data_IF_089782089467
#
_entry.id   IF_089782089467
#
_cell.length_a   1.000
_cell.length_b   1.000
_cell.length_c   1.000
_cell.angle_alpha   90.00
_cell.angle_beta   90.00
_cell.angle_gamma   90.00
#
_symmetry.space_group_name_H-M   'P 1'
#
loop_
_entity.id
_entity.type
_entity.pdbx_description
1 polymer ?
#
# COMPACT_ATOMS: atom_id res chain seq x y z
N UNK A 1 38.64 11.84 53.25
CA UNK A 1 39.66 11.04 52.29
C UNK A 1 39.76 9.39 52.07
N UNK A 2 38.88 8.55 51.66
CA UNK A 2 38.92 7.69 51.05
C UNK A 2 37.45 7.14 50.77
N UNK A 3 37.47 7.34 49.49
CA UNK A 3 36.05 7.08 48.52
C UNK A 3 36.02 7.18 47.23
N UNK A 4 37.66 7.04 46.69
CA UNK A 4 37.83 6.85 44.78
C UNK A 4 38.66 5.61 44.77
N UNK A 5 38.35 4.32 44.66
CA UNK A 5 38.61 3.14 43.72
C UNK A 5 37.85 2.11 43.52
N UNK A 6 37.34 2.10 42.93
CA UNK A 6 36.59 0.74 41.55
C UNK A 6 35.47 1.58 40.99
N UNK A 7 36.19 1.73 39.56
CA UNK A 7 35.83 2.22 38.05
C UNK A 7 37.11 1.43 37.13
N UNK A 8 37.26 -0.04 37.58
CA UNK A 8 38.42 0.02 36.39
C UNK A 8 37.58 -1.88 36.30
N UNK A 9 36.99 -2.45 35.62
CA UNK A 9 37.57 -4.02 35.17
C UNK A 9 35.65 -4.19 34.40
N UNK A 10 35.77 -3.28 33.61
CA UNK A 10 34.80 -3.62 32.48
C UNK A 10 35.62 -3.98 31.14
N UNK A 11 35.95 -4.90 30.63
CA UNK A 11 36.51 -5.17 29.27
C UNK A 11 35.21 -5.09 28.38
N UNK A 12 35.75 -4.17 27.62
CA UNK A 12 34.49 -3.86 26.42
C UNK A 12 33.92 -5.26 25.55
N UNK A 13 32.71 -4.71 25.58
CA UNK A 13 31.97 -5.90 25.34
C UNK A 13 33.00 -6.84 23.83
N UNK A 14 32.91 -7.93 23.27
CA UNK A 14 33.28 -8.30 22.23
C UNK A 14 32.48 -8.10 21.02
N UNK A 15 33.43 -7.28 20.09
CA UNK A 15 32.95 -7.14 18.92
C UNK A 15 32.24 -8.40 18.20
N UNK A 16 30.50 -7.69 17.55
CA UNK A 16 30.05 -9.13 17.31
C UNK A 16 30.42 -9.17 15.72
N UNK A 17 30.64 -10.77 15.97
CA UNK A 17 31.09 -11.88 15.04
C UNK A 17 30.07 -11.34 13.84
N UNK A 18 30.57 -10.90 12.70
CA UNK A 18 29.69 -10.61 11.33
C UNK A 18 29.01 -12.01 11.32
N UNK A 19 27.41 -12.02 11.42
CA UNK A 19 26.71 -13.10 10.77
C UNK A 19 26.77 -13.18 9.39
N UNK A 20 27.34 -13.96 8.56
CA UNK A 20 27.63 -13.99 7.43
C UNK A 20 26.05 -13.65 6.34
N UNK A 21 25.46 -12.88 5.91
CA UNK A 21 24.23 -12.43 5.33
C UNK A 21 24.67 -13.32 3.90
N UNK A 22 23.76 -14.50 3.92
CA UNK A 22 24.06 -15.54 2.92
C UNK A 22 22.35 -14.47 2.30
N UNK A 23 22.82 -13.91 0.93
CA UNK A 23 21.53 -13.59 0.23
C UNK A 23 22.09 -15.09 -0.82
N UNK A 24 20.74 -15.82 -0.42
CA UNK A 24 20.61 -17.08 -1.56
C UNK A 24 19.74 -16.13 -3.07
N UNK A 25 20.63 -16.44 -3.55
CA UNK A 25 20.38 -15.81 -5.06
C UNK A 25 18.87 -16.91 -5.07
N UNK A 26 17.81 -16.09 -4.71
CA UNK A 26 17.02 -17.42 -5.00
C UNK A 26 16.55 -16.42 -6.60
N UNK A 27 15.95 -17.11 -7.38
CA UNK A 27 14.86 -16.61 -8.22
C UNK A 27 13.84 -16.12 -7.58
N UNK A 28 13.82 -14.61 -7.55
CA UNK A 28 12.53 -13.72 -6.78
C UNK A 28 11.36 -14.10 -7.15
N UNK A 29 10.61 -14.57 -6.56
CA UNK A 29 9.14 -15.11 -6.97
C UNK A 29 9.09 -16.02 -8.11
N UNK A 30 8.36 -16.94 -7.81
CA UNK A 30 7.90 -18.13 -8.73
C UNK A 30 6.79 -17.43 -9.69
N UNK A 31 6.36 -18.03 -10.97
CA UNK A 31 4.99 -17.82 -11.70
C UNK A 31 4.10 -17.42 -10.87
N UNK A 32 4.03 -18.32 -10.31
CA UNK A 32 2.37 -18.75 -8.97
C UNK A 32 2.55 -17.29 -8.57
N UNK A 33 3.70 -17.16 -7.31
CA UNK A 33 3.67 -15.53 -6.44
C UNK A 33 3.71 -14.70 -7.47
N UNK A 34 3.87 -14.25 -8.80
CA UNK A 34 4.07 -13.38 -9.25
C UNK A 34 2.54 -13.04 -9.79
N UNK A 35 1.40 -14.19 -10.48
CA UNK A 35 0.04 -14.36 -10.23
C UNK A 35 -0.64 -14.11 -9.53
N UNK A 36 -0.60 -14.24 -7.79
CA UNK A 36 -0.91 -13.70 -6.86
C UNK A 36 -0.83 -12.54 -6.34
N UNK A 37 0.44 -11.80 -6.84
CA UNK A 37 0.62 -10.85 -6.58
C UNK A 37 0.18 -9.84 -7.64
N UNK A 38 -0.33 -10.22 -8.95
CA UNK A 38 -1.04 -9.00 -9.92
C UNK A 38 -2.72 -9.37 -9.13
N UNK A 39 -3.07 -10.67 -9.21
CA UNK A 39 -4.61 -10.63 -8.81
C UNK A 39 -4.78 -9.76 -7.11
N UNK A 40 -3.32 -9.56 -6.40
CA UNK A 40 -3.84 -8.54 -5.15
C UNK A 40 -4.39 -7.05 -5.70
N UNK A 41 -3.32 -6.54 -6.61
CA UNK A 41 -3.45 -5.51 -7.05
C UNK A 41 -5.08 -5.45 -8.04
N UNK A 42 -5.34 -6.18 -8.34
CA UNK A 42 -6.62 -6.05 -9.63
C UNK A 42 -7.98 -6.13 -8.14
N UNK A 43 -7.74 -7.14 -7.42
CA UNK A 43 -9.06 -7.04 -6.48
C UNK A 43 -8.86 -5.90 -5.61
N UNK A 44 -7.98 -5.28 -4.74
CA UNK A 44 -8.16 -3.78 -4.53
C UNK A 44 -8.60 -3.14 -5.25
N UNK A 45 -8.41 -2.74 -6.80
CA UNK A 45 -8.70 -1.81 -7.34
C UNK A 45 -10.18 -2.17 -7.81
N UNK A 46 -10.19 -3.49 -7.73
CA UNK A 46 -12.13 -3.89 -8.02
C UNK A 46 -13.22 -3.19 -6.28
N UNK A 47 -12.04 -3.59 -5.12
CA UNK A 47 -12.83 -3.37 -4.42
C UNK A 47 -13.04 -1.69 -4.66
N UNK A 48 -12.39 -0.87 -4.90
CA UNK A 48 -12.50 0.54 -5.03
C UNK A 48 -13.62 1.01 -6.31
N UNK A 49 -13.18 0.40 -7.24
CA UNK A 49 -14.34 0.14 -8.05
C UNK A 49 -15.97 -0.08 -7.89
N UNK A 50 -16.46 -0.64 -6.90
CA UNK A 50 -17.81 -0.69 -6.08
C UNK A 50 -17.50 -0.31 -5.21
N UNK A 51 -16.73 0.34 -4.56
CA UNK A 51 -16.95 1.61 -3.66
C UNK A 51 -18.12 2.86 -4.44
N UNK A 52 -17.26 3.19 -5.46
CA UNK A 52 -17.50 4.68 -5.93
C UNK A 52 -18.61 4.30 -7.14
N UNK A 53 -19.27 2.68 -7.27
CA UNK A 53 -20.50 2.89 -8.27
C UNK A 53 -21.47 2.82 -6.94
N UNK A 54 -21.18 2.94 -5.86
CA UNK A 54 -22.33 3.00 -4.73
C UNK A 54 -22.88 4.30 -3.98
N UNK A 55 -21.84 5.12 -4.09
CA UNK A 55 -21.48 6.40 -3.53
C UNK A 55 -21.81 7.36 -4.06
N UNK A 56 -22.84 8.54 -3.39
CA UNK A 56 -23.04 9.37 -4.37
C UNK A 56 -21.75 10.76 -4.88
N UNK A 57 -21.53 11.83 -5.64
CA UNK A 57 -20.53 12.55 -6.07
C UNK A 57 -20.61 13.82 -4.87
N UNK A 58 -21.56 14.08 -4.20
CA UNK A 58 -21.30 14.48 -2.94
C UNK A 58 -21.18 13.95 -1.52
N UNK A 59 -21.19 12.64 -1.43
CA UNK A 59 -20.02 12.04 -0.61
C UNK A 59 -18.39 11.69 -1.00
N UNK A 60 -18.63 11.44 -2.12
CA UNK A 60 -17.11 11.66 -2.99
C UNK A 60 -15.99 12.38 -2.46
N UNK A 61 -16.94 14.30 -2.71
CA UNK A 61 -16.00 15.15 -2.94
C UNK A 61 -16.51 15.50 -1.26
N UNK A 62 -16.94 15.13 -0.32
CA UNK A 62 -17.35 16.04 1.13
C UNK A 62 -16.05 16.09 1.68
N UNK A 63 -15.15 17.08 1.80
CA UNK A 63 -14.44 17.33 3.38
C UNK A 63 -15.04 16.97 4.33
N UNK A 64 -14.18 15.82 5.21
CA UNK A 64 -14.90 15.54 6.91
C UNK A 64 -13.55 16.66 7.72
N UNK A 65 -13.78 17.62 8.69
CA UNK A 65 -12.97 18.07 9.29
C UNK A 65 -12.20 16.79 10.36
N UNK A 66 -13.10 15.56 10.72
CA UNK A 66 -12.51 14.71 11.12
C UNK A 66 -11.53 13.79 11.11
N UNK A 67 -11.17 14.11 9.52
CA UNK A 67 -10.16 13.20 8.30
C UNK A 67 -8.89 14.28 7.89
N UNK A 68 -9.05 15.11 8.46
CA UNK A 68 -7.93 16.36 8.26
C UNK A 68 -8.63 17.79 7.69
N UNK A 69 -9.91 17.47 7.17
CA UNK A 69 -10.63 18.27 6.00
C UNK A 69 -10.06 17.34 4.53
N UNK A 70 -9.73 16.24 4.61
CA UNK A 70 -9.81 15.50 3.05
C UNK A 70 -10.87 14.96 2.58
N UNK A 71 -10.91 14.69 1.76
CA UNK A 71 -12.47 13.53 1.51
C UNK A 71 -11.86 12.38 0.48
N UNK A 72 -13.46 11.66 0.47
CA UNK A 72 -13.06 10.49 0.10
C UNK A 72 -12.13 10.28 -1.63
N UNK A 73 -12.54 10.95 -2.29
CA UNK A 73 -11.88 11.64 -4.03
C UNK A 73 -10.64 11.44 -3.46
N UNK A 74 -10.34 12.72 -1.94
CA UNK A 74 -8.30 12.66 -2.19
C UNK A 74 -7.65 11.65 -1.70
N UNK A 75 -8.30 10.43 -0.68
CA UNK A 75 -7.63 9.03 -0.01
C UNK A 75 -7.49 8.61 -1.53
N UNK A 76 -9.05 8.47 -2.39
CA UNK A 76 -9.00 7.48 -3.46
C UNK A 76 -7.69 7.99 -4.49
N UNK A 77 -7.90 9.02 -5.15
CA UNK A 77 -7.01 9.33 -6.40
C UNK A 77 -5.25 9.37 -5.58
N UNK A 78 -5.01 9.27 -4.01
CA UNK A 78 -3.77 8.84 -3.57
C UNK A 78 -3.77 7.67 -3.99
N UNK A 79 -4.33 6.12 -3.56
CA UNK A 79 -4.46 4.91 -4.41
C UNK A 79 -4.28 4.97 -5.23
N UNK A 80 -4.67 5.73 -6.70
CA UNK A 80 -4.52 5.46 -7.63
C UNK A 80 -3.53 5.64 -8.43
N UNK A 81 -2.57 6.56 -7.70
CA UNK A 81 -1.52 7.33 -7.70
C UNK A 81 -0.22 6.77 -7.71
N UNK A 82 -0.26 5.43 -6.48
CA UNK A 82 0.40 4.63 -6.09
C UNK A 82 0.71 3.44 -7.22
N UNK A 83 -0.58 3.14 -7.49
CA UNK A 83 -0.69 1.96 -8.59
C UNK A 83 -0.05 2.37 -9.73
N UNK A 84 -0.69 3.77 -10.34
CA UNK A 84 -0.33 4.31 -11.80
C UNK A 84 1.49 4.47 -11.78
N UNK A 85 1.60 4.79 -10.21
CA UNK A 85 3.42 5.00 -10.70
C UNK A 85 3.79 4.27 -10.22
N UNK A 86 3.53 2.86 -9.47
CA UNK A 86 4.34 1.78 -9.70
C UNK A 86 4.16 1.02 -11.53
N UNK A 87 2.88 0.80 -11.98
CA UNK A 87 2.64 0.36 -13.57
C UNK A 87 3.45 1.08 -14.26
N UNK A 88 3.72 2.29 -14.19
CA UNK A 88 4.95 2.82 -14.98
C UNK A 88 6.26 2.73 -14.88
N UNK A 89 6.82 2.65 -13.75
CA UNK A 89 7.76 2.36 -12.96
C UNK A 89 8.21 1.32 -13.64
N UNK A 90 7.15 0.09 -13.54
CA UNK A 90 7.17 -1.41 -13.99
C UNK A 90 7.78 -1.29 -15.33
N UNK A 91 7.34 0.01 -16.44
CA UNK A 91 8.06 -0.26 -17.60
C UNK A 91 9.48 0.40 -17.74
N UNK A 92 9.39 1.42 -17.00
CA UNK A 92 10.12 2.34 -17.15
C UNK A 92 12.02 2.96 -16.39
N UNK A 93 11.95 1.45 -15.18
CA UNK A 93 12.83 1.01 -14.13
C UNK A 93 13.15 1.97 -12.82
N UNK A 94 12.17 3.12 -12.93
CA UNK A 94 12.34 4.43 -11.55
C UNK A 94 11.05 4.10 -10.92
N UNK A 95 11.25 4.73 -10.32
CA UNK A 95 9.66 4.86 -9.18
C UNK A 95 10.13 6.13 -8.07
N UNK A 96 9.11 6.80 -7.99
CA UNK A 96 9.46 8.38 -7.31
C UNK A 96 7.98 8.86 -6.87
N UNK A 97 7.89 7.98 -5.21
CA UNK A 97 6.33 8.45 -4.57
C UNK A 97 5.90 9.80 -4.65
N UNK A 98 7.26 10.67 -4.41
CA UNK A 98 7.46 12.17 -4.27
C UNK A 98 6.25 12.84 -5.44
N UNK A 99 6.86 12.54 -6.58
CA UNK A 99 6.23 12.95 -7.99
C UNK A 99 4.60 12.71 -8.25
N UNK A 100 3.91 13.67 -7.74
CA UNK A 100 2.71 13.24 -7.74
C UNK A 100 2.03 14.36 -8.26
N UNK A 101 0.88 14.48 -8.97
CA UNK A 101 -0.42 15.41 -9.80
C UNK A 101 -1.34 15.50 -8.65
N UNK A 102 -1.30 16.72 -8.34
CA UNK A 102 -2.16 17.25 -7.61
C UNK A 102 -3.17 18.02 -8.31
N UNK A 103 -4.69 18.30 -7.75
CA UNK A 103 -5.60 18.89 -8.18
C UNK A 103 -6.37 18.12 -9.60
N UNK A 104 -6.31 16.85 -9.74
CA UNK A 104 -6.55 16.15 -10.74
C UNK A 104 -8.06 15.82 -10.59
N UNK A 105 -8.66 15.91 -11.82
CA UNK A 105 -10.04 15.31 -11.86
C UNK A 105 -10.56 14.26 -11.00
N UNK A 106 -9.73 13.06 -11.09
CA UNK A 106 -10.12 11.76 -10.13
C UNK A 106 -10.41 12.37 -9.02
N UNK A 107 -9.36 13.26 -8.22
CA UNK A 107 -9.66 13.76 -6.42
C UNK A 107 -11.43 14.35 -6.25
N UNK A 108 -12.03 15.28 -7.85
CA UNK A 108 -13.45 15.77 -7.46
C UNK A 108 -14.51 15.24 -8.50
N UNK A 109 -13.98 14.48 -9.38
CA UNK A 109 -14.68 13.59 -10.61
C UNK A 109 -14.93 12.40 -10.04
N UNK A 110 -16.36 11.94 -9.12
CA UNK A 110 -15.91 10.01 -8.88
C UNK A 110 -15.88 9.44 -10.68
N UNK A 111 -16.84 9.83 -11.05
CA UNK A 111 -16.35 9.18 -12.51
C UNK A 111 -15.32 9.53 -13.51
N UNK A 112 -14.93 10.10 -13.14
CA UNK A 112 -12.89 10.14 -13.57
C UNK A 112 -12.13 9.21 -12.79
N UNK A 113 -12.57 8.94 -11.22
CA UNK A 113 -11.93 8.29 -10.49
C UNK A 113 -12.38 6.64 -10.82
N UNK A 114 -13.10 6.70 -11.25
CA UNK A 114 -14.27 4.91 -11.87
C UNK A 114 -13.41 4.46 -13.10
N UNK A 115 -13.52 5.26 -14.32
CA UNK A 115 -12.92 5.55 -15.46
C UNK A 115 -10.79 4.97 -15.31
N UNK A 116 -10.58 6.01 -14.26
CA UNK A 116 -9.09 5.30 -14.16
C UNK A 116 -8.51 4.63 -13.32
N UNK A 117 -9.90 3.87 -12.78
CA UNK A 117 -9.32 3.12 -12.17
C UNK A 117 -9.46 1.89 -13.24
N UNK A 118 -10.72 1.59 -14.02
CA UNK A 118 -10.50 0.46 -15.04
C UNK A 118 -9.87 0.92 -16.10
N UNK A 119 -8.69 2.00 -16.61
CA UNK A 119 -8.00 2.17 -17.14
C UNK A 119 -6.31 1.65 -16.44
N UNK A 120 -6.35 1.54 -15.04
CA UNK A 120 -5.33 1.17 -14.33
C UNK A 120 -5.59 -0.86 -14.86
N UNK A 121 -6.49 -1.13 -14.24
CA UNK A 121 -6.81 -2.48 -14.13
C UNK A 121 -6.43 -3.20 -15.36
N UNK A 122 -6.85 -2.73 -16.54
CA UNK A 122 -6.77 -2.96 -18.01
C UNK A 122 -4.93 -3.23 -18.10
N UNK A 123 -4.48 -1.41 -17.21
CA UNK A 123 -2.79 -1.53 -17.35
C UNK A 123 -1.95 -2.70 -16.83
N UNK A 124 -2.51 -3.20 -15.82
CA UNK A 124 -1.98 -3.85 -14.74
C UNK A 124 -2.41 -5.39 -15.66
N UNK A 125 -3.67 -6.17 -15.81
CA UNK A 125 -3.66 -7.42 -16.66
C UNK A 125 -2.87 -7.22 -18.00
N UNK A 126 -2.61 -6.51 -18.80
CA UNK A 126 -1.96 -6.99 -19.38
C UNK A 126 0.12 -6.81 -19.55
N UNK A 127 0.12 -6.45 -18.12
CA UNK A 127 1.46 -6.10 -17.25
C UNK A 127 2.11 -7.77 -17.88
N UNK A 128 3.23 -8.04 -18.02
CA UNK A 128 4.20 -9.61 -18.29
C UNK A 128 4.29 -9.08 -16.89
N UNK A 129 3.84 -10.52 -16.11
CA UNK A 129 4.60 -10.85 -15.06
C UNK A 129 6.36 -11.29 -14.47
N UNK A 130 6.63 -11.53 -15.37
CA UNK A 130 8.28 -11.69 -15.59
C UNK A 130 9.09 -10.04 -14.57
N UNK A 131 8.05 -9.33 -15.24
CA UNK A 131 8.65 -7.85 -14.67
C UNK A 131 8.36 -7.22 -13.55
N UNK A 132 7.91 -8.35 -12.71
CA UNK A 132 7.29 -8.17 -11.00
C UNK A 132 8.58 -8.74 -10.00
N UNK A 133 9.81 -9.40 -10.68
CA UNK A 133 11.32 -9.99 -10.47
C UNK A 133 12.21 -8.48 -10.19
N UNK A 134 12.20 -7.63 -11.65
CA UNK A 134 12.63 -6.79 -11.70
C UNK A 134 13.16 -5.79 -10.42
N UNK A 135 14.41 -5.48 -10.49
CA UNK A 135 15.17 -4.83 -9.47
C UNK A 135 14.86 -3.02 -10.25
N UNK A 136 14.74 -2.41 -9.26
CA UNK A 136 14.86 -0.85 -9.40
C UNK A 136 14.80 0.09 -8.25
N UNK A 137 15.14 1.61 -8.64
CA UNK A 137 15.25 2.37 -7.32
C UNK A 137 13.91 3.20 -7.37
N UNK A 138 13.66 3.28 -6.08
CA UNK A 138 12.18 4.28 -4.91
C UNK A 138 13.17 5.35 -4.19
N UNK A 139 12.37 6.21 -5.00
CA UNK A 139 12.76 7.42 -4.23
C UNK A 139 11.38 7.94 -3.45
N UNK A 140 11.81 8.22 -2.14
CA UNK A 140 10.73 9.13 -1.64
C UNK A 140 11.04 9.88 -0.56
N UNK A 141 10.37 11.07 0.13
CA UNK A 141 10.90 11.69 1.21
C UNK A 141 10.15 10.96 2.70
N UNK A 142 11.00 11.09 3.31
CA UNK A 142 10.71 9.87 4.79
C UNK A 142 11.11 11.25 5.84
N UNK A 143 12.15 12.12 5.44
CA UNK A 143 12.09 13.26 6.79
C UNK A 143 11.17 14.35 6.12
N UNK A 144 10.58 15.00 7.63
CA UNK A 144 9.74 16.00 8.26
C UNK A 144 10.94 17.46 7.94
N UNK A 145 12.46 17.23 8.11
CA UNK A 145 13.11 18.32 8.93
C UNK A 145 13.66 18.62 7.49
N UNK A 146 14.20 17.31 6.33
CA UNK A 146 14.83 18.22 4.85
C UNK A 146 13.66 17.91 3.82
N UNK A 147 14.47 18.55 3.12
CA UNK A 147 14.35 19.32 1.84
C UNK A 147 14.16 17.92 0.73
N UNK A 148 15.36 17.07 1.12
CA UNK A 148 15.67 16.43 0.29
C UNK A 148 15.13 14.25 0.16
N UNK A 149 15.03 13.91 -1.17
CA UNK A 149 14.21 12.64 -0.94
C UNK A 149 15.26 11.32 -0.86
N UNK A 150 14.59 10.31 -0.32
CA UNK A 150 15.65 9.21 -0.19
C UNK A 150 15.65 8.29 -1.48
N UNK A 151 16.32 7.43 -1.83
CA UNK A 151 16.14 6.60 -3.08
C UNK A 151 16.94 5.19 -1.63
N UNK A 152 16.64 4.04 -2.31
CA UNK A 152 16.41 2.57 -2.12
C UNK A 152 16.67 2.07 -2.87
N UNK A 153 16.81 0.52 -3.38
CA UNK A 153 16.76 -0.16 -3.86
C UNK A 153 15.68 -1.13 -3.58
N UNK A 154 14.59 -1.74 -4.80
CA UNK A 154 13.61 -2.48 -3.95
C UNK A 154 12.90 -3.54 -5.48
N UNK A 155 11.93 -3.91 -5.51
CA UNK A 155 11.72 -4.64 -6.67
C UNK A 155 10.37 -4.31 -6.76
N UNK A 156 9.53 -4.87 -7.96
CA UNK A 156 8.85 -4.23 -8.46
C UNK A 156 7.35 -5.10 -7.97
N UNK A 157 7.96 -6.16 -7.38
CA UNK A 157 7.06 -7.15 -6.56
C UNK A 157 6.80 -7.17 -5.33
N UNK A 158 7.68 -6.17 -4.76
CA UNK A 158 7.76 -5.98 -3.12
C UNK A 158 7.08 -4.72 -3.24
N UNK A 159 7.07 -3.69 -4.54
CA UNK A 159 6.69 -2.61 -4.40
C UNK A 159 4.96 -2.63 -4.60
N UNK A 160 4.67 -3.84 -5.06
CA UNK A 160 3.56 -4.18 -5.20
C UNK A 160 2.43 -4.51 -4.11
N UNK A 161 3.48 -4.96 -3.29
CA UNK A 161 3.16 -5.16 -1.75
C UNK A 161 2.39 -4.06 -1.01
N UNK A 162 3.68 -3.15 -1.05
CA UNK A 162 3.17 -2.20 -0.74
C UNK A 162 2.09 -1.23 -0.83
N UNK A 163 2.19 -0.71 -1.89
CA UNK A 163 1.09 -0.44 -2.56
C UNK A 163 0.07 -1.01 -2.70
N UNK A 164 -0.62 -2.27 -2.27
CA UNK A 164 -1.86 -2.82 -1.74
C UNK A 164 -1.94 -2.63 -0.47
N UNK A 165 -0.76 -2.72 0.04
CA UNK A 165 -1.33 -2.40 2.29
C UNK A 165 -1.36 -1.24 2.05
N UNK A 166 -0.66 -0.43 1.35
CA UNK A 166 -1.06 1.35 1.09
C UNK A 166 -2.77 1.62 1.07
N UNK A 167 -2.90 0.72 -0.31
CA UNK A 167 -4.31 1.32 -0.46
C UNK A 167 -4.94 0.64 0.84
N UNK A 168 -5.02 -1.06 1.35
CA UNK A 168 -6.26 -1.29 2.23
C UNK A 168 -6.07 -0.04 3.08
N UNK A 169 -5.03 0.32 3.84
CA UNK A 169 -5.25 1.17 4.91
C UNK A 169 -5.90 2.41 4.35
N UNK A 170 -5.64 2.84 3.07
CA UNK A 170 -6.65 4.35 3.04
C UNK A 170 -7.69 3.76 2.57
N UNK A 171 -8.61 2.70 2.33
CA UNK A 171 -9.89 1.83 2.13
C UNK A 171 -10.29 2.06 3.54
N UNK A 172 -9.65 1.61 4.79
CA UNK A 172 -10.29 1.40 6.05
C UNK A 172 -10.75 2.82 6.19
N UNK A 173 -9.57 4.33 6.10
CA UNK A 173 -10.06 5.08 6.32
C UNK A 173 -11.52 5.80 5.71
N UNK A 174 -11.07 5.37 4.50
CA UNK A 174 -12.46 5.77 3.34
C UNK A 174 -13.60 5.01 4.32
N UNK A 175 -13.56 3.54 4.66
CA UNK A 175 -14.62 3.33 5.19
C UNK A 175 -14.70 3.98 6.64
N UNK A 176 -14.23 4.59 7.40
CA UNK A 176 -14.63 5.42 8.78
C UNK A 176 -15.16 6.76 8.09
N UNK A 177 -14.71 7.16 6.98
CA UNK A 177 -14.98 8.60 6.89
C UNK A 177 -16.49 8.19 6.10
N UNK A 178 -16.61 7.12 5.60
CA UNK A 178 -18.61 6.61 4.64
C UNK A 178 -19.35 6.62 6.04
N UNK A 179 -18.77 5.38 6.88
CA UNK A 179 -19.43 5.27 7.84
C UNK A 179 -19.99 7.27 9.28
N UNK A 180 -19.12 8.25 9.35
CA UNK A 180 -19.06 9.19 10.03
C UNK A 180 -20.15 10.08 8.71
N UNK A 181 -20.16 9.55 7.13
CA UNK A 181 -21.71 10.15 6.66
C UNK A 181 -22.73 9.22 6.53
N UNK A 182 -22.88 8.48 7.24
CA UNK A 182 -24.12 7.40 7.02
C UNK A 182 -24.06 6.60 5.94
N UNK A 183 -23.07 6.15 5.27
CA UNK A 183 -22.80 5.45 4.27
C UNK A 183 -23.02 4.00 4.40
N UNK A 184 -23.70 3.32 3.85
CA UNK A 184 -23.59 1.70 3.99
C UNK A 184 -22.40 1.40 3.17
N UNK A 185 -21.11 0.98 3.64
CA UNK A 185 -19.57 0.61 2.99
C UNK A 185 -20.06 -1.22 2.48
N UNK A 186 -19.15 -1.39 1.65
CA UNK A 186 -19.21 -2.87 1.29
C UNK A 186 -18.42 -3.50 2.17
N UNK A 187 -19.12 -4.76 2.16
CA UNK A 187 -18.29 -5.49 3.31
C UNK A 187 -16.87 -6.25 2.89
N UNK A 188 -15.96 -6.26 4.21
CA UNK A 188 -14.91 -6.16 4.13
C UNK A 188 -13.82 -4.96 3.19
N UNK A 189 -14.51 -4.01 2.64
CA UNK A 189 -13.56 -3.08 1.77
C UNK A 189 -13.00 -2.45 3.59
N UNK A 190 -11.57 -2.18 2.84
CA UNK A 190 -10.27 -1.83 3.52
C UNK A 190 -9.97 -2.81 4.55
N UNK A 191 -10.47 -3.42 4.77
CA UNK A 191 -10.43 -4.49 5.45
C UNK A 191 -8.97 -5.47 4.87
N UNK A 192 -8.05 -5.94 6.04
CA UNK A 192 -6.82 -6.48 5.14
C UNK A 192 -6.90 -8.35 4.95
N UNK A 193 -6.38 -8.69 4.11
CA UNK A 193 -6.90 -9.91 3.43
C UNK A 193 -6.75 -10.85 4.72
N UNK A 194 -5.80 -10.76 5.36
CA UNK A 194 -4.88 -12.12 6.83
C UNK A 194 -6.33 -11.70 7.47
N UNK A 195 -6.85 -10.52 7.78
CA UNK A 195 -7.73 -10.37 8.64
C UNK A 195 -9.50 -11.19 8.05
N UNK A 196 -9.27 -10.86 6.64
CA UNK A 196 -10.94 -11.63 6.68
C UNK A 196 -10.69 -12.88 6.42
N UNK A 197 -9.42 -13.55 6.17
CA UNK A 197 -9.16 -14.99 6.42
C UNK A 197 -9.70 -15.23 7.21
N UNK A 198 -9.00 -15.06 8.35
CA UNK A 198 -9.01 -15.47 10.10
C UNK A 198 -10.87 -15.57 10.13
N UNK A 199 -11.43 -14.57 9.99
CA UNK A 199 -13.02 -14.14 10.09
C UNK A 199 -13.27 -15.51 9.65
N UNK A 200 -13.26 -15.42 8.34
CA UNK A 200 -13.87 -16.65 7.30
C UNK A 200 -14.06 -18.28 8.17
N UNK A 201 -12.34 -18.33 8.41
CA UNK A 201 -12.02 -19.49 8.88
C UNK A 201 -12.67 -19.71 10.58
N UNK A 202 -12.80 -18.83 11.01
CA UNK A 202 -13.71 -18.51 12.78
C UNK A 202 -14.88 -19.05 12.26
N UNK A 203 -15.60 -18.28 11.73
CA UNK A 203 -16.75 -18.22 11.39
C UNK A 203 -17.51 -20.01 10.83
N UNK A 204 -16.19 -20.48 10.00
CA UNK A 204 -16.69 -22.13 9.37
C UNK A 204 -16.48 -22.94 10.38
N UNK A 205 -15.42 -22.43 11.48
CA UNK A 205 -15.48 -23.51 12.75
C UNK A 205 -16.66 -23.53 13.80
N UNK A 206 -17.06 -22.10 14.06
CA UNK A 206 -18.56 -21.74 14.30
C UNK A 206 -19.13 -22.92 13.99
N UNK A 207 -19.79 -22.67 12.76
CA UNK A 207 -20.39 -23.43 12.07
C UNK A 207 -20.58 -24.87 11.67
N UNK A 208 -19.48 -25.54 12.16
CA UNK A 208 -19.29 -26.91 12.11
C UNK A 208 -19.35 -27.81 13.51
N UNK A 209 -19.74 -26.42 14.40
CA UNK A 209 -19.63 -27.25 16.06
C UNK A 209 -21.35 -27.45 16.18
N UNK A 210 -21.93 -27.34 15.30
CA UNK A 210 -23.79 -27.25 15.34
C UNK A 210 -24.00 -28.66 14.43
#
# INVERSE_FOLDING_TARGET
MRLMKKLHDFAPPASPVPIPIIYRSTDMNTPLENHELLESVIATLRQGERLLAEISDEHYTRKLPAAFNASIGGHYRHCLDHFRGLLNAARSGDLNYDLRERGTLVENDRFAALNATRELVVGWEKLNLSVLSRQFNVTCKTNYATTGSQTSASSVGREVMYAVAHAVHHYALIGVMGGIMGLAIPAGFGVAPSTLKHQQETAQAAGASE
#
